data_IF_798765263091
#
_entry.id   IF_798765263091
#
_cell.length_a   1.000
_cell.length_b   1.000
_cell.length_c   1.000
_cell.angle_alpha   90.00
_cell.angle_beta   90.00
_cell.angle_gamma   90.00
#
_symmetry.space_group_name_H-M   'P 1'
#
loop_
_entity.id
_entity.type
_entity.pdbx_description
1 polymer ?
#
# COMPACT_ATOMS: atom_id res chain seq x y z
N UNK A 1 -23.05 -30.50 -44.57
CA UNK A 1 -21.65 -30.06 -45.15
C UNK A 1 -21.28 -29.01 -44.14
N UNK A 2 -20.27 -29.48 -43.34
CA UNK A 2 -19.28 -28.29 -42.56
C UNK A 2 -19.15 -27.00 -42.32
N UNK A 3 -19.76 -26.55 -41.04
CA UNK A 3 -19.38 -25.98 -40.12
C UNK A 3 -17.93 -25.17 -40.56
N UNK A 4 -17.89 -23.74 -39.92
CA UNK A 4 -16.74 -22.76 -39.70
C UNK A 4 -17.39 -21.69 -39.76
N UNK A 5 -17.47 -21.20 -38.18
CA UNK A 5 -17.96 -20.03 -37.79
C UNK A 5 -17.58 -19.95 -36.61
N UNK A 6 -16.59 -20.34 -35.90
CA UNK A 6 -15.76 -20.43 -34.68
C UNK A 6 -14.17 -20.23 -34.47
N UNK A 7 -14.02 -19.28 -34.92
CA UNK A 7 -12.25 -19.23 -35.25
C UNK A 7 -12.04 -18.40 -35.16
N UNK A 8 -12.82 -16.79 -35.59
CA UNK A 8 -12.31 -15.49 -35.28
C UNK A 8 -13.16 -15.07 -33.92
N UNK A 9 -13.98 -14.83 -33.05
CA UNK A 9 -13.79 -14.64 -32.12
C UNK A 9 -12.96 -14.94 -30.36
N UNK A 10 -12.79 -16.23 -30.52
CA UNK A 10 -11.22 -16.27 -29.60
C UNK A 10 -10.09 -15.87 -29.74
N UNK A 11 -9.44 -15.35 -30.88
CA UNK A 11 -8.33 -14.82 -30.65
C UNK A 11 -8.25 -13.09 -30.43
N UNK A 12 -9.53 -12.32 -30.45
CA UNK A 12 -9.17 -10.86 -29.91
C UNK A 12 -9.91 -11.20 -28.45
N UNK A 13 -9.94 -11.91 -27.75
CA UNK A 13 -10.35 -11.99 -26.14
C UNK A 13 -9.10 -12.29 -25.79
N UNK A 14 -7.85 -12.87 -26.72
CA UNK A 14 -6.78 -13.07 -25.89
C UNK A 14 -5.36 -12.26 -25.97
N UNK A 15 -5.76 -10.82 -26.75
CA UNK A 15 -4.93 -9.67 -26.92
C UNK A 15 -5.37 -9.20 -25.73
N UNK A 16 -6.43 -9.12 -25.57
CA UNK A 16 -6.80 -7.85 -24.45
C UNK A 16 -6.47 -8.14 -22.73
N UNK A 17 -6.16 -9.55 -22.67
CA UNK A 17 -5.76 -9.91 -21.35
C UNK A 17 -4.32 -9.37 -21.34
N UNK A 18 -3.65 -9.05 -22.21
CA UNK A 18 -1.82 -8.25 -22.15
C UNK A 18 -1.68 -7.50 -22.22
N UNK A 19 -2.38 -6.43 -22.00
CA UNK A 19 -2.55 -5.02 -21.88
C UNK A 19 -2.36 -4.50 -20.51
N UNK A 20 -0.76 -4.62 -20.27
CA UNK A 20 -0.10 -3.37 -19.22
C UNK A 20 -0.88 -3.81 -17.88
N UNK A 21 -0.22 -4.78 -16.89
CA UNK A 21 0.52 -4.15 -15.52
C UNK A 21 1.80 -3.89 -15.94
N UNK A 22 2.27 -3.33 -16.31
CA UNK A 22 3.42 -2.14 -16.49
C UNK A 22 3.32 -2.41 -14.36
N UNK A 23 4.97 -2.95 -14.15
CA UNK A 23 4.85 -2.25 -12.53
C UNK A 23 5.20 -1.04 -12.43
N UNK A 24 3.30 -0.54 -11.68
CA UNK A 24 3.29 1.18 -10.99
C UNK A 24 4.54 1.22 -10.81
N UNK A 25 5.33 2.28 -10.51
CA UNK A 25 6.46 2.45 -10.03
C UNK A 25 6.52 2.17 -8.69
N UNK A 26 7.34 2.13 -7.56
CA UNK A 26 6.95 2.27 -6.47
C UNK A 26 6.98 3.55 -6.64
N UNK A 27 7.44 4.66 -7.11
CA UNK A 27 7.61 5.66 -6.72
C UNK A 27 6.00 6.39 -7.49
N UNK A 28 5.15 5.80 -7.88
CA UNK A 28 3.74 6.40 -8.08
C UNK A 28 2.95 5.76 -7.19
N UNK A 29 3.57 4.40 -7.11
CA UNK A 29 2.32 4.30 -5.79
C UNK A 29 2.71 4.50 -4.50
N UNK A 30 4.28 5.34 -4.05
CA UNK A 30 4.93 6.10 -3.32
C UNK A 30 3.73 7.67 -3.18
N UNK A 31 3.54 7.76 -4.72
CA UNK A 31 3.32 9.36 -5.18
C UNK A 31 1.64 9.64 -4.65
N UNK A 32 0.66 8.31 -4.38
CA UNK A 32 -1.08 8.23 -4.71
C UNK A 32 -1.39 6.98 -4.13
N UNK A 33 -0.97 6.15 -3.73
CA UNK A 33 -1.11 4.80 -3.63
C UNK A 33 -1.75 4.57 -2.01
N UNK A 34 -1.40 5.30 -1.16
CA UNK A 34 -1.31 5.46 -0.08
C UNK A 34 -1.95 6.33 1.20
N UNK A 35 -2.49 7.88 0.22
CA UNK A 35 -2.91 8.61 1.07
C UNK A 35 -4.15 8.42 1.74
N UNK A 36 -4.65 7.52 1.52
CA UNK A 36 -6.10 6.85 2.12
C UNK A 36 -6.09 6.40 3.44
N UNK A 37 -4.90 6.04 3.60
CA UNK A 37 -4.13 6.27 5.24
C UNK A 37 -4.58 6.93 6.07
N UNK A 38 -3.99 7.79 5.26
CA UNK A 38 -3.86 8.94 6.34
C UNK A 38 -5.14 9.37 7.40
N UNK A 39 -5.03 9.52 8.78
CA UNK A 39 -6.01 9.32 9.78
C UNK A 39 -6.12 8.08 10.12
N UNK A 40 -6.03 7.15 9.81
CA UNK A 40 -6.12 5.68 10.01
C UNK A 40 -5.32 5.33 11.39
N UNK A 41 -5.42 4.56 12.60
CA UNK A 41 -4.88 3.83 13.50
C UNK A 41 -4.14 3.44 12.94
N UNK A 42 -2.41 3.36 12.99
CA UNK A 42 -1.61 2.06 12.92
C UNK A 42 -1.48 0.88 13.65
N UNK A 43 -1.48 0.08 14.06
CA UNK A 43 -1.42 -1.36 14.80
C UNK A 43 0.25 -2.00 14.49
N UNK A 44 1.11 -1.97 15.29
CA UNK A 44 2.30 -3.19 14.96
C UNK A 44 1.70 -4.72 15.43
N UNK A 45 2.56 -5.42 14.68
CA UNK A 45 1.78 -6.73 14.37
C UNK A 45 1.68 -7.56 16.12
N UNK A 46 2.21 -7.15 17.26
CA UNK A 46 2.92 -7.75 18.39
C UNK A 46 1.57 -6.90 19.13
N UNK A 47 0.73 -5.42 18.78
CA UNK A 47 0.13 -5.14 19.36
C UNK A 47 -1.16 -5.24 19.24
N UNK A 48 -2.37 -5.71 20.04
CA UNK A 48 -3.87 -5.70 20.08
C UNK A 48 -4.60 -4.81 19.01
N UNK A 49 -5.30 -5.12 18.56
CA UNK A 49 -6.38 -4.05 17.91
C UNK A 49 -7.21 -2.84 19.40
N UNK A 50 -7.08 -1.64 18.81
CA UNK A 50 -7.67 -0.78 19.91
C UNK A 50 -9.23 -0.71 20.44
N UNK A 51 -8.57 -0.60 21.24
CA UNK A 51 -10.62 -1.09 21.60
C UNK A 51 -11.75 -0.01 21.16
N UNK A 52 -12.56 0.01 20.42
CA UNK A 52 -13.60 1.47 20.20
C UNK A 52 -13.42 1.68 18.71
N UNK A 53 -11.82 1.22 18.76
CA UNK A 53 -11.67 1.57 17.15
C UNK A 53 -11.81 0.63 15.71
N UNK A 54 -12.98 1.06 15.26
CA UNK A 54 -13.96 -0.05 13.81
C UNK A 54 -12.20 -0.48 12.97
N UNK A 55 -12.76 -1.59 12.56
CA UNK A 55 -12.06 -2.31 11.65
C UNK A 55 -11.14 -1.34 10.07
N UNK A 56 -11.93 -0.63 10.18
CA UNK A 56 -12.05 -0.27 8.15
C UNK A 56 -10.94 1.13 8.69
N UNK A 57 -10.90 1.50 10.40
CA UNK A 57 -10.12 2.84 10.44
C UNK A 57 -8.68 2.14 11.04
N UNK A 58 -8.24 0.74 11.08
CA UNK A 58 -6.79 0.08 11.39
C UNK A 58 -6.46 -0.15 10.07
N UNK A 59 -4.78 0.42 10.30
CA UNK A 59 -3.88 -0.59 9.45
C UNK A 59 -2.89 -1.10 9.95
N UNK A 60 -3.06 -2.28 9.63
CA UNK A 60 -2.04 -3.19 10.10
C UNK A 60 -0.45 -3.35 9.37
N UNK A 61 0.53 -3.03 10.57
CA UNK A 61 1.95 -3.46 9.97
C UNK A 61 2.20 -4.41 8.93
N UNK A 62 1.55 -5.45 9.25
CA UNK A 62 1.90 -6.66 8.12
C UNK A 62 1.06 -6.15 6.55
N UNK A 63 0.08 -5.50 6.64
CA UNK A 63 -0.52 -5.03 5.58
C UNK A 63 0.25 -3.88 4.77
N UNK A 64 1.15 -3.05 5.17
CA UNK A 64 2.09 -2.34 4.32
C UNK A 64 3.61 -3.32 3.87
N UNK A 65 3.89 -2.38 2.82
CA UNK A 65 4.90 -3.34 1.92
C UNK A 65 6.36 -3.75 3.50
N UNK A 66 6.79 -4.58 2.82
CA UNK A 66 8.00 -4.78 4.43
C UNK A 66 9.11 -4.13 4.17
N UNK A 67 9.28 -3.61 3.11
CA UNK A 67 10.30 -2.53 3.64
C UNK A 67 9.98 -1.28 3.87
N UNK A 68 9.08 -1.06 5.14
CA UNK A 68 8.57 0.14 5.47
C UNK A 68 9.25 0.50 6.98
N UNK A 69 9.17 1.71 7.76
CA UNK A 69 9.54 2.13 8.69
C UNK A 69 8.12 3.12 9.33
N UNK A 70 7.89 3.05 10.85
CA UNK A 70 7.08 3.45 11.01
C UNK A 70 7.41 4.48 12.28
N UNK A 71 7.14 6.24 12.53
CA UNK A 71 7.79 6.31 13.62
C UNK A 71 7.40 7.40 14.01
N UNK A 72 7.68 8.23 15.18
CA UNK A 72 6.99 9.14 15.97
C UNK A 72 7.40 10.26 15.56
N UNK A 73 7.39 11.65 16.07
CA UNK A 73 8.00 12.91 15.56
C UNK A 73 9.60 12.95 16.61
N UNK A 74 9.47 12.62 17.56
CA UNK A 74 10.85 12.85 18.32
C UNK A 74 11.52 11.51 17.86
N UNK A 75 11.42 10.38 17.15
CA UNK A 75 11.87 9.62 16.56
C UNK A 75 13.01 9.71 16.33
N UNK A 76 14.37 9.45 16.99
CA UNK A 76 15.53 9.30 16.42
C UNK A 76 16.02 8.18 15.25
N UNK A 77 16.25 9.08 14.31
CA UNK A 77 16.26 8.65 12.59
C UNK A 77 17.49 8.58 12.08
N UNK A 78 18.00 7.31 11.52
CA UNK A 78 19.28 7.53 10.59
C UNK A 78 18.80 7.39 9.25
N UNK A 79 19.04 9.22 9.06
CA UNK A 79 18.77 9.26 7.60
C UNK A 79 19.77 8.66 6.54
N UNK A 80 19.37 7.54 6.09
CA UNK A 80 19.50 6.79 4.17
C UNK A 80 19.01 6.83 3.41
N UNK A 81 18.46 7.08 2.37
CA UNK A 81 18.03 7.13 1.18
C UNK A 81 17.51 6.05 0.77
N UNK A 82 16.46 5.50 0.41
CA UNK A 82 16.18 4.42 -0.22
C UNK A 82 14.77 4.53 -0.46
N UNK A 83 14.66 4.46 -1.96
CA UNK A 83 13.09 5.11 -2.97
C UNK A 83 12.75 4.09 -2.40
N UNK A 84 12.56 2.58 -2.46
CA UNK A 84 11.85 1.24 -1.90
C UNK A 84 10.98 1.06 -0.74
N UNK A 85 11.50 2.17 -0.10
CA UNK A 85 11.27 2.32 1.49
C UNK A 85 10.05 3.40 1.39
N UNK A 86 8.91 2.59 2.11
CA UNK A 86 7.82 3.72 2.77
C UNK A 86 8.06 3.70 4.23
N UNK A 87 7.85 5.56 4.33
CA UNK A 87 7.88 5.87 5.60
C UNK A 87 6.48 6.24 6.11
N UNK A 88 5.80 5.77 7.55
CA UNK A 88 4.63 5.81 8.09
C UNK A 88 5.08 6.91 9.08
N UNK A 89 4.43 8.25 8.75
CA UNK A 89 5.01 9.15 10.01
C UNK A 89 3.82 9.20 10.71
N UNK A 90 3.58 8.61 12.23
CA UNK A 90 2.84 8.68 13.50
C UNK A 90 2.63 10.10 14.00
N UNK A 91 1.24 10.35 14.44
CA UNK A 91 1.47 11.89 15.34
C UNK A 91 1.78 11.58 16.64
N UNK A 92 1.43 10.42 17.23
CA UNK A 92 2.19 10.22 18.88
C UNK A 92 1.77 8.86 19.04
N UNK A 93 2.14 8.24 20.61
CA UNK A 93 2.27 6.79 21.08
C UNK A 93 0.83 6.24 21.50
N UNK A 94 0.26 8.12 21.93
CA UNK A 94 -1.73 7.40 22.65
C UNK A 94 -2.51 7.49 21.37
N UNK A 95 -2.10 7.57 20.20
CA UNK A 95 -3.44 7.69 19.41
C UNK A 95 -2.64 7.04 17.79
N UNK A 96 -1.24 6.70 17.55
CA UNK A 96 -1.05 6.09 16.79
C UNK A 96 -1.71 6.23 15.21
N UNK A 97 -1.91 7.95 15.61
CA UNK A 97 -3.00 8.24 13.87
C UNK A 97 -1.44 8.66 13.02
N UNK A 98 -1.83 7.63 11.82
CA UNK A 98 -0.76 8.17 10.46
C UNK A 98 -1.26 9.38 10.19
N UNK A 99 -0.39 10.91 9.88
CA UNK A 99 -0.21 12.10 9.67
C UNK A 99 0.35 12.35 8.07
N UNK A 100 1.41 11.54 7.96
CA UNK A 100 1.94 11.28 6.75
C UNK A 100 2.65 10.23 6.54
N UNK A 101 2.63 9.98 4.74
CA UNK A 101 3.64 8.96 3.97
C UNK A 101 4.46 9.59 3.23
N UNK A 102 5.41 8.84 3.28
CA UNK A 102 6.75 9.24 2.35
C UNK A 102 7.29 8.43 1.85
N UNK A 103 8.07 8.30 0.78
CA UNK A 103 9.02 7.17 0.18
C UNK A 103 10.14 7.78 0.25
N UNK A 104 11.40 7.18 0.66
CA UNK A 104 13.01 7.22 1.10
C UNK A 104 13.44 7.45 1.96
#
# INVERSE_FOLDING_TARGET
MYTKITANLFLILLLVSFVLSAPVSQDEACKYGYDYLIGKTYVFDKDRDPEGVPPYQLVHQRDLPKNHRAYYPDSFIILNYDPSRLNVHLNDESENKIIRLSCG
#
